data_IF_095682030017
#
_entry.id   IF_095682030017
#
_cell.length_a   1.000
_cell.length_b   1.000
_cell.length_c   1.000
_cell.angle_alpha   90.00
_cell.angle_beta   90.00
_cell.angle_gamma   90.00
#
_symmetry.space_group_name_H-M   'P 1'
#
loop_
_entity.id
_entity.type
_entity.pdbx_description
1 polymer ?
#
# COMPACT_ATOMS: atom_id res chain seq x y z
N UNK A 1 -11.98 -4.48 -6.14
CA UNK A 1 -12.74 -3.51 -4.98
C UNK A 1 -11.23 -2.94 -4.67
N UNK A 2 -11.23 -1.75 -4.42
CA UNK A 2 -10.12 -0.44 -4.25
C UNK A 2 -10.20 -0.46 -3.00
N UNK A 3 -9.61 -0.16 -1.86
CA UNK A 3 -9.87 0.37 -0.21
C UNK A 3 -8.96 1.42 -0.21
N UNK A 4 -8.92 2.72 -0.38
CA UNK A 4 -8.25 3.60 0.22
C UNK A 4 -8.32 4.29 1.54
N UNK A 5 -7.08 4.13 2.55
CA UNK A 5 -7.55 4.64 3.58
C UNK A 5 -6.40 6.16 3.78
N UNK A 6 -6.70 6.56 4.48
CA UNK A 6 -5.45 7.76 4.67
C UNK A 6 -5.76 7.92 6.39
N UNK A 7 -3.87 7.78 6.76
CA UNK A 7 -4.18 7.62 8.29
C UNK A 7 -2.95 8.71 9.02
N UNK A 8 -3.18 9.74 10.00
CA UNK A 8 -2.54 10.16 10.68
C UNK A 8 -1.60 9.50 11.26
N UNK A 9 -0.19 10.50 11.97
CA UNK A 9 0.05 9.47 12.76
C UNK A 9 -0.46 10.21 14.32
N UNK A 10 -0.42 10.02 15.05
CA UNK A 10 0.60 8.60 15.81
C UNK A 10 -0.16 7.58 15.58
N UNK A 11 -1.78 7.05 15.47
CA UNK A 11 -3.05 6.53 15.73
C UNK A 11 -2.97 5.28 14.77
N UNK A 12 -2.50 5.19 13.51
CA UNK A 12 -2.15 4.61 12.45
C UNK A 12 -2.45 3.08 12.80
N UNK A 13 -1.77 2.74 13.55
CA UNK A 13 -1.78 1.16 13.71
C UNK A 13 -3.57 0.81 14.17
N UNK A 14 -3.73 1.31 15.25
CA UNK A 14 -5.47 1.39 15.57
C UNK A 14 -6.41 1.35 14.77
N UNK A 15 -6.14 2.60 13.53
CA UNK A 15 -6.64 2.74 12.61
C UNK A 15 -6.85 1.78 11.78
N UNK A 16 -6.18 1.43 11.25
CA UNK A 16 -5.92 0.34 10.27
C UNK A 16 -6.58 -1.10 10.55
N UNK A 17 -6.34 -1.78 11.99
CA UNK A 17 -7.37 -2.28 12.60
C UNK A 17 -8.71 -2.23 12.23
N UNK A 18 -9.13 -1.00 12.99
CA UNK A 18 -10.82 -0.72 12.76
C UNK A 18 -11.22 -0.48 11.61
N UNK A 19 -10.61 0.47 11.03
CA UNK A 19 -11.17 0.73 9.50
C UNK A 19 -11.02 -0.15 8.29
N UNK A 20 -10.05 -0.92 8.51
CA UNK A 20 -10.02 -2.13 7.38
C UNK A 20 -10.84 -3.31 7.96
N UNK A 21 -11.13 -3.57 9.30
CA UNK A 21 -11.69 -4.92 9.58
C UNK A 21 -13.04 -4.23 9.51
N UNK A 22 -13.42 -3.43 9.84
CA UNK A 22 -14.96 -3.06 9.72
C UNK A 22 -14.93 -2.50 7.89
N UNK A 23 -14.94 -1.84 7.06
CA UNK A 23 -14.79 -2.32 5.91
C UNK A 23 -15.13 -3.92 5.40
N UNK A 24 -14.28 -4.80 5.54
CA UNK A 24 -14.15 -6.27 4.85
C UNK A 24 -15.23 -6.88 5.61
N UNK A 25 -15.99 -6.36 7.30
CA UNK A 25 -16.70 -7.18 7.67
C UNK A 25 -18.20 -6.85 7.33
N UNK A 26 -18.76 -5.27 6.48
CA UNK A 26 -19.97 -5.34 5.68
C UNK A 26 -19.58 -5.84 4.05
N UNK A 27 -18.18 -6.37 3.60
CA UNK A 27 -19.01 -7.16 2.06
C UNK A 27 -19.95 -8.18 2.18
N UNK A 28 -20.21 -8.50 1.36
CA UNK A 28 -21.07 -9.20 0.59
C UNK A 28 -20.69 -10.26 0.20
N UNK A 29 -20.89 -11.09 0.49
CA UNK A 29 -20.48 -13.25 0.24
C UNK A 29 -20.01 -13.05 -1.13
N UNK A 30 -20.46 -12.35 -2.16
CA UNK A 30 -19.68 -12.00 -3.86
C UNK A 30 -18.91 -11.48 -3.43
N UNK A 31 -18.76 -10.12 -3.10
CA UNK A 31 -17.59 -9.08 -2.77
C UNK A 31 -16.37 -9.78 -2.22
N UNK A 32 -16.52 -10.52 -0.86
CA UNK A 32 -15.76 -11.41 -0.26
C UNK A 32 -14.89 -12.29 -1.38
N UNK A 33 -15.34 -13.06 -2.42
CA UNK A 33 -14.58 -13.98 -3.32
C UNK A 33 -14.44 -13.13 -4.53
N UNK A 34 -15.08 -12.35 -4.78
CA UNK A 34 -14.09 -10.67 -6.39
C UNK A 34 -12.49 -10.72 -5.67
N UNK A 35 -11.77 -10.40 -6.99
CA UNK A 35 -10.47 -9.88 -6.62
C UNK A 35 -10.72 -8.50 -6.06
N UNK A 36 -9.64 -8.68 -4.64
CA UNK A 36 -9.64 -7.25 -3.87
C UNK A 36 -8.00 -6.88 -3.84
N UNK A 37 -7.84 -5.72 -4.09
CA UNK A 37 -6.70 -4.92 -3.82
C UNK A 37 -6.46 -4.06 -2.75
N UNK A 38 -5.61 -3.81 -2.00
CA UNK A 38 -5.55 -2.99 -0.96
C UNK A 38 -4.17 -1.76 -1.43
N UNK A 39 -4.57 -0.39 -1.38
CA UNK A 39 -3.74 0.54 -1.46
C UNK A 39 -3.34 1.39 -0.25
N UNK A 40 -2.33 0.99 0.54
CA UNK A 40 -1.74 1.71 1.74
C UNK A 40 -1.15 3.22 1.47
N UNK A 41 -2.05 4.28 2.08
CA UNK A 41 -1.34 5.58 1.72
C UNK A 41 -1.31 6.47 2.56
N UNK A 42 -0.34 6.53 3.95
CA UNK A 42 -0.07 7.33 5.02
C UNK A 42 -0.53 8.73 4.01
N UNK A 43 -1.36 9.82 4.44
CA UNK A 43 -1.70 10.98 4.44
C UNK A 43 -0.23 11.82 4.73
N UNK A 44 0.41 11.89 5.93
CA UNK A 44 1.46 12.77 5.80
C UNK A 44 2.73 12.40 4.59
N UNK A 45 2.60 11.46 3.89
CA UNK A 45 3.42 11.12 3.34
C UNK A 45 3.30 11.64 1.74
N UNK A 46 1.67 12.08 1.47
CA UNK A 46 1.41 11.98 -0.32
C UNK A 46 1.34 13.68 -0.10
N UNK A 47 1.12 14.31 -1.26
CA UNK A 47 0.92 15.40 -1.33
C UNK A 47 2.01 16.22 -1.82
N UNK A 48 1.70 17.74 -1.70
CA UNK A 48 2.91 18.85 -1.58
C UNK A 48 3.59 18.81 -0.44
N UNK A 49 5.31 18.63 0.20
CA UNK A 49 5.29 18.54 1.14
C UNK A 49 5.23 17.21 2.23
N UNK A 50 5.02 16.28 1.60
CA UNK A 50 4.74 14.77 2.33
C UNK A 50 6.06 14.39 2.61
N UNK A 51 6.53 13.73 3.92
CA UNK A 51 7.43 13.05 4.12
C UNK A 51 8.09 11.53 3.59
N UNK A 52 8.42 11.33 2.81
CA UNK A 52 8.17 9.66 2.51
C UNK A 52 8.21 8.72 3.38
N UNK A 53 7.30 7.63 3.93
CA UNK A 53 7.63 6.85 4.95
C UNK A 53 8.98 6.17 4.98
N UNK A 54 9.84 5.40 5.67
CA UNK A 54 10.97 4.64 5.26
C UNK A 54 10.24 3.17 5.11
N UNK A 55 11.20 2.39 4.45
CA UNK A 55 10.70 1.36 4.04
C UNK A 55 10.25 -0.03 4.90
N UNK A 56 10.98 0.12 6.25
CA UNK A 56 10.88 -0.84 6.91
C UNK A 56 9.02 -0.33 7.79
N UNK A 57 8.93 1.23 7.87
CA UNK A 57 7.74 1.60 8.36
C UNK A 57 6.66 1.23 7.54
N UNK A 58 6.89 1.01 6.34
CA UNK A 58 5.63 0.97 5.13
C UNK A 58 5.12 -0.30 5.04
N UNK A 59 6.38 -1.34 4.73
CA UNK A 59 6.97 -3.10 5.45
C UNK A 59 5.26 -3.18 6.57
N UNK A 60 5.96 -2.71 7.71
CA UNK A 60 5.28 -3.11 9.28
C UNK A 60 3.55 -2.70 8.73
N UNK A 61 3.37 -1.53 8.47
CA UNK A 61 1.96 -1.40 8.27
C UNK A 61 1.33 -1.94 7.12
N UNK A 62 1.89 -2.79 6.41
CA UNK A 62 1.54 -3.09 5.56
C UNK A 62 1.20 -4.92 5.69
N UNK A 63 2.17 -5.06 6.64
CA UNK A 63 1.87 -6.49 7.83
C UNK A 63 0.72 -6.61 8.38
N UNK A 64 0.31 -5.43 8.91
CA UNK A 64 -0.74 -5.33 9.95
C UNK A 64 -2.32 -5.59 8.82
N UNK A 65 -2.01 -4.71 7.48
CA UNK A 65 -3.39 -4.59 6.71
C UNK A 65 -3.46 -6.12 6.05
N UNK A 66 -2.02 -7.21 5.68
CA UNK A 66 -2.79 -7.97 5.18
C UNK A 66 -2.96 -9.29 6.33
N UNK A 67 -2.59 -9.06 7.36
CA UNK A 67 -3.18 -9.53 8.46
C UNK A 67 -4.76 -9.69 9.00
N UNK A 68 -4.93 -8.26 8.66
CA UNK A 68 -6.51 -8.05 9.49
C UNK A 68 -7.67 -8.71 8.10
N UNK A 69 -6.71 -8.53 6.66
CA UNK A 69 -7.30 -9.06 5.34
C UNK A 69 -7.34 -10.77 5.93
N UNK A 70 -6.36 -11.28 5.65
CA UNK A 70 -6.25 -12.77 5.89
C UNK A 70 -7.06 -13.62 6.90
N UNK A 71 -7.64 -12.54 8.00
CA UNK A 71 -8.00 -13.33 9.30
C UNK A 71 -9.41 -13.25 8.87
N UNK A 72 -9.95 -11.87 8.18
CA UNK A 72 -11.25 -12.06 7.43
C UNK A 72 -11.93 -12.39 6.20
N UNK A 73 -10.82 -12.69 5.38
CA UNK A 73 -11.09 -13.46 3.83
C UNK A 73 -10.63 -14.74 4.13
N UNK A 74 -9.87 -15.57 4.46
CA UNK A 74 -9.21 -16.43 4.45
C UNK A 74 -8.09 -16.39 3.61
N UNK A 75 -7.88 -15.69 2.90
CA UNK A 75 -6.74 -15.35 2.08
C UNK A 75 -5.83 -14.32 1.65
N UNK A 76 -4.76 -14.45 1.41
CA UNK A 76 -4.00 -13.20 1.11
C UNK A 76 -4.68 -12.27 0.40
N UNK A 77 -4.63 -10.79 0.53
CA UNK A 77 -4.96 -9.88 -0.40
C UNK A 77 -3.78 -8.53 -0.63
N UNK A 78 -3.59 -8.54 -1.82
CA UNK A 78 -2.26 -7.98 -2.27
C UNK A 78 -2.51 -6.83 -1.86
N UNK A 79 -1.47 -5.97 -1.39
CA UNK A 79 -1.21 -4.35 -0.57
C UNK A 79 -0.15 -3.88 -1.44
N UNK A 80 -0.51 -2.43 -2.01
CA UNK A 80 0.39 -1.50 -3.01
C UNK A 80 0.90 -0.60 -1.69
N UNK A 81 2.19 -0.44 -1.82
CA UNK A 81 2.32 1.05 -0.97
C UNK A 81 1.67 2.21 -2.42
N UNK A 82 1.24 3.71 -2.10
CA UNK A 82 0.97 4.56 -2.33
C UNK A 82 1.55 5.52 -1.46
N UNK A 83 1.96 6.00 -0.76
CA UNK A 83 3.05 6.90 -0.08
C UNK A 83 3.88 7.40 -1.56
N UNK A 84 4.87 8.29 -1.03
CA UNK A 84 5.83 9.01 -1.61
C UNK A 84 6.55 8.23 -2.45
N UNK A 85 6.78 7.16 -3.68
CA UNK A 85 6.91 6.86 -4.36
C UNK A 85 8.03 7.37 -5.41
N UNK A 86 9.40 7.25 -5.48
CA UNK A 86 9.61 7.85 -6.55
C UNK A 86 11.33 7.13 -6.87
N UNK A 87 11.79 7.44 -8.55
CA UNK A 87 12.58 6.28 -8.46
C UNK A 87 14.04 6.15 -7.71
N UNK A 88 13.87 6.93 -6.27
CA UNK A 88 15.27 6.52 -5.52
C UNK A 88 14.65 5.62 -4.34
N UNK A 89 13.37 5.77 -4.19
CA UNK A 89 12.99 4.76 -3.20
C UNK A 89 12.06 3.63 -3.82
N UNK A 90 11.66 3.24 -4.67
CA UNK A 90 11.46 2.33 -5.85
C UNK A 90 11.75 0.95 -5.64
N UNK A 91 12.86 0.76 -5.77
CA UNK A 91 13.87 -0.09 -5.35
C UNK A 91 13.43 -1.37 -4.00
N UNK A 92 13.78 -0.69 -2.88
CA UNK A 92 13.71 -0.51 -1.60
C UNK A 92 12.53 -1.18 -1.54
N UNK A 93 11.61 -0.18 -1.44
CA UNK A 93 9.78 -0.40 -1.39
C UNK A 93 9.64 -1.40 -1.66
N UNK A 94 9.48 -2.16 -3.40
CA UNK A 94 9.13 -3.52 -3.73
C UNK A 94 10.11 -4.35 -3.66
N UNK A 95 11.17 -4.19 -2.67
CA UNK A 95 11.42 -5.72 -2.11
C UNK A 95 11.28 -6.02 -0.79
N UNK A 96 10.23 -5.44 0.33
CA UNK A 96 9.94 -5.45 1.28
C UNK A 96 9.10 -6.50 1.04
N UNK A 97 9.15 -7.38 2.18
CA UNK A 97 7.94 -8.94 2.43
C UNK A 97 6.82 -8.54 1.78
N UNK A 98 5.90 -7.47 2.61
CA UNK A 98 4.45 -6.83 2.66
C UNK A 98 4.06 -6.06 1.45
N UNK A 99 5.02 -6.10 0.47
CA UNK A 99 4.73 -4.59 -0.44
C UNK A 99 4.33 -5.51 -1.63
N UNK A 100 3.13 -6.28 -2.28
CA UNK A 100 3.40 -6.74 -3.09
C UNK A 100 3.07 -5.63 -4.37
N UNK A 101 3.07 -4.34 -4.11
CA UNK A 101 3.34 -3.63 -5.79
C UNK A 101 3.16 -1.91 -4.61
N UNK A 102 3.32 -1.16 -6.06
CA UNK A 102 4.10 0.36 -5.88
C UNK A 102 2.61 0.92 -6.51
N UNK A 103 1.85 1.88 -5.68
CA UNK A 103 1.01 2.52 -6.57
C UNK A 103 1.37 3.80 -6.99
N UNK A 104 1.36 4.48 -7.35
CA UNK A 104 2.36 5.58 -7.91
C UNK A 104 1.30 6.88 -8.75
N UNK A 105 1.93 7.70 -8.35
CA UNK A 105 1.02 9.33 -8.55
C UNK A 105 2.52 10.11 -9.32
N UNK A 106 2.13 10.97 -9.43
CA UNK A 106 3.47 12.11 -10.11
C UNK A 106 4.07 11.40 -10.78
N UNK A 107 5.41 10.61 -9.51
CA UNK A 107 6.56 10.17 -10.76
C UNK A 107 6.27 9.19 -11.79
N UNK A 108 5.62 9.15 -12.37
CA UNK A 108 5.30 7.76 -13.15
C UNK A 108 4.05 8.36 -14.27
N UNK A 109 4.06 10.10 -13.94
CA UNK A 109 2.88 10.74 -14.96
C UNK A 109 3.29 10.72 -16.43
N UNK A 110 4.48 10.70 -16.59
CA UNK A 110 5.06 10.59 -18.07
C UNK A 110 5.73 9.46 -18.41
N UNK A 111 5.93 9.00 -19.56
CA UNK A 111 6.20 7.40 -20.09
C UNK A 111 7.92 7.37 -19.51
N UNK A 112 8.76 8.30 -19.49
CA UNK A 112 10.06 8.36 -19.19
C UNK A 112 10.21 8.17 -17.47
N UNK A 113 9.47 8.75 -16.80
CA UNK A 113 9.61 8.08 -14.98
C UNK A 113 8.92 7.01 -14.98
N UNK A 114 7.79 7.01 -16.07
CA UNK A 114 7.22 5.50 -15.49
C UNK A 114 8.81 4.51 -15.72
N UNK A 115 8.47 4.51 -16.82
CA UNK A 115 9.79 3.55 -17.54
C UNK A 115 11.49 3.35 -16.78
N UNK A 116 11.20 4.45 -16.51
CA UNK A 116 12.44 4.43 -15.02
C UNK A 116 12.11 3.45 -13.70
N UNK A 117 11.11 3.89 -13.57
CA UNK A 117 10.83 3.19 -11.78
C UNK A 117 10.65 2.05 -12.52
N UNK A 118 9.76 0.88 -13.69
CA UNK A 118 9.49 -0.18 -14.15
C UNK A 118 10.82 -0.61 -13.66
N UNK A 119 11.82 -0.24 -14.62
CA UNK A 119 13.27 -0.44 -14.47
C UNK A 119 14.22 -0.87 -13.23
N UNK A 120 13.88 -0.13 -12.77
CA UNK A 120 15.03 -0.11 -11.17
C UNK A 120 13.98 -0.94 -10.40
N UNK A 121 12.58 -0.99 -10.36
CA UNK A 121 11.92 -2.77 -9.27
C UNK A 121 12.48 -3.49 -10.25
N UNK A 122 12.48 -3.67 -11.25
CA UNK A 122 12.54 -4.81 -12.37
C UNK A 122 14.46 -5.35 -12.17
N UNK A 123 15.15 -4.24 -11.64
CA UNK A 123 16.77 -4.57 -11.24
C UNK A 123 16.63 -4.99 -9.96
N UNK A 124 16.05 -4.83 -9.10
CA UNK A 124 15.97 -5.15 -7.44
C UNK A 124 16.02 -6.80 -7.36
N UNK A 125 15.13 -7.46 -8.61
CA UNK A 125 15.07 -9.00 -8.29
C UNK A 125 16.22 -9.69 -9.13
#
# INVERSE_FOLDING_TARGET
LKIEVGYPRPAEAAQILAVHGAALANLTSEQRTAPILFAYEPVWAIGEGGTPATADYADARQAEIIAVAEDALGRHVPCLYGGSVTADNCAELIQCPHIDGLFIGRAAWNVEGYLNILARCAAAF
#
